data_IF_683727048354
#
_entry.id   IF_683727048354
#
_cell.length_a   1.000
_cell.length_b   1.000
_cell.length_c   1.000
_cell.angle_alpha   90.00
_cell.angle_beta   90.00
_cell.angle_gamma   90.00
#
_symmetry.space_group_name_H-M   'P 1'
#
loop_
_entity.id
_entity.type
_entity.pdbx_description
1 polymer ?
#
# COMPACT_ATOMS: atom_id res chain seq x y z
N UNK A 1 -15.31 -2.62 -25.73
CA UNK A 1 -15.23 -2.36 -26.97
C UNK A 1 -13.97 -2.91 -27.03
N UNK A 2 -12.97 -2.94 -28.01
CA UNK A 2 -11.66 -3.57 -28.36
C UNK A 2 -11.01 -2.47 -28.86
N UNK A 3 -10.18 -2.03 -27.86
CA UNK A 3 -8.54 -1.32 -27.82
C UNK A 3 -7.93 -1.51 -29.09
N UNK A 4 -7.10 -1.29 -29.97
CA UNK A 4 -6.10 -1.56 -30.88
C UNK A 4 -4.60 -1.06 -30.43
N UNK A 5 -3.48 -1.83 -29.96
CA UNK A 5 -2.58 -0.93 -29.46
C UNK A 5 -1.68 -1.13 -30.49
N UNK A 6 -0.76 -0.14 -31.17
CA UNK A 6 0.10 -0.15 -31.65
C UNK A 6 1.34 0.78 -31.34
N UNK A 7 3.18 -0.13 -31.07
CA UNK A 7 3.84 0.89 -30.22
C UNK A 7 5.06 0.26 -31.62
N UNK A 8 6.22 0.72 -31.25
CA UNK A 8 7.20 1.11 -31.71
C UNK A 8 8.45 1.14 -30.34
N UNK A 9 9.97 1.26 -30.65
CA UNK A 9 10.86 1.70 -29.56
C UNK A 9 10.92 2.57 -29.18
N UNK A 10 9.83 3.93 -29.60
CA UNK A 10 9.85 4.99 -29.39
C UNK A 10 7.96 5.73 -28.69
N UNK A 11 7.58 5.32 -29.64
CA UNK A 11 5.84 5.62 -29.42
C UNK A 11 5.18 4.99 -29.09
N UNK A 12 3.85 4.73 -28.86
CA UNK A 12 2.65 4.19 -28.41
C UNK A 12 1.80 4.57 -29.27
N UNK A 13 0.51 4.32 -30.01
CA UNK A 13 -0.63 4.46 -30.43
C UNK A 13 -1.90 3.28 -30.14
N UNK A 14 -2.83 4.34 -29.18
CA UNK A 14 -3.60 3.24 -28.54
C UNK A 14 -4.78 3.98 -28.85
N UNK A 15 -5.92 3.47 -30.06
CA UNK A 15 -7.32 3.54 -30.35
C UNK A 15 -8.42 2.52 -29.98
N UNK A 16 -9.16 3.57 -29.44
CA UNK A 16 -10.52 2.86 -28.95
C UNK A 16 -11.58 3.95 -29.22
N UNK A 17 -12.92 3.30 -29.79
CA UNK A 17 -13.92 3.89 -30.07
C UNK A 17 -14.43 5.38 -30.84
N UNK A 18 -14.25 6.03 -30.52
CA UNK A 18 -14.43 7.38 -30.83
C UNK A 18 -12.78 8.34 -30.45
N UNK A 19 -11.80 7.73 -30.11
CA UNK A 19 -10.59 8.45 -29.81
C UNK A 19 -9.28 7.37 -29.91
N UNK A 20 -8.17 8.60 -30.32
CA UNK A 20 -6.68 8.07 -30.57
C UNK A 20 -5.83 8.85 -29.46
N UNK A 21 -5.65 7.92 -29.08
CA UNK A 21 -3.90 8.65 -27.61
C UNK A 21 -2.68 8.38 -28.39
N UNK A 22 -1.75 8.96 -28.25
CA UNK A 22 -0.69 8.99 -29.16
C UNK A 22 0.27 9.68 -27.83
N UNK A 23 1.08 8.38 -27.35
CA UNK A 23 2.11 8.34 -26.00
C UNK A 23 3.78 8.60 -26.89
N UNK A 24 4.81 9.38 -26.14
CA UNK A 24 6.30 8.96 -26.10
C UNK A 24 6.30 8.17 -25.19
N UNK A 25 7.12 6.85 -25.17
CA UNK A 25 7.64 6.10 -24.45
C UNK A 25 8.90 6.81 -23.75
N UNK A 26 9.39 6.32 -22.81
CA UNK A 26 9.99 6.68 -21.63
C UNK A 26 11.17 5.83 -22.28
N UNK A 27 12.51 6.02 -22.94
CA UNK A 27 13.67 5.94 -23.43
C UNK A 27 14.73 4.95 -21.75
N UNK A 28 14.30 3.79 -22.44
CA UNK A 28 15.41 3.08 -20.62
C UNK A 28 14.89 1.44 -20.76
N UNK A 29 15.28 0.92 -19.93
CA UNK A 29 15.49 -0.76 -19.88
C UNK A 29 13.81 -0.71 -19.07
N UNK A 30 12.84 -1.23 -18.89
CA UNK A 30 11.49 -1.31 -17.70
C UNK A 30 12.49 -2.20 -16.63
N UNK A 31 12.14 -1.55 -15.19
CA UNK A 31 12.76 -2.46 -14.44
C UNK A 31 12.56 -3.91 -14.47
N UNK A 32 13.24 -5.09 -13.36
CA UNK A 32 12.63 -6.09 -13.23
C UNK A 32 11.92 -6.07 -12.10
N UNK A 33 10.47 -5.56 -11.44
CA UNK A 33 10.24 -5.48 -10.49
C UNK A 33 9.86 -6.91 -9.62
N UNK A 34 10.16 -8.16 -10.55
CA UNK A 34 9.63 -9.39 -9.87
C UNK A 34 10.94 -9.27 -9.02
N UNK A 35 12.19 -8.65 -8.95
CA UNK A 35 13.33 -8.82 -8.15
C UNK A 35 13.11 -8.06 -6.89
N UNK A 36 12.40 -7.00 -6.90
CA UNK A 36 11.71 -6.56 -5.63
C UNK A 36 10.38 -6.58 -4.53
N UNK A 37 9.49 -7.68 -5.28
CA UNK A 37 8.55 -8.05 -4.55
C UNK A 37 9.05 -9.52 -3.82
N UNK A 38 9.17 -9.33 -2.55
CA UNK A 38 9.22 -10.08 -1.42
C UNK A 38 8.36 -11.58 -1.36
N UNK A 39 9.43 -12.56 -1.69
CA UNK A 39 8.87 -14.22 -1.48
C UNK A 39 8.79 -14.52 0.09
N UNK A 40 8.95 -13.87 0.71
CA UNK A 40 9.11 -14.44 2.40
C UNK A 40 8.80 -13.36 3.67
N UNK A 41 7.48 -13.25 3.15
CA UNK A 41 6.81 -11.98 4.20
C UNK A 41 6.03 -13.09 5.28
N UNK A 42 6.76 -13.87 6.35
CA UNK A 42 5.68 -14.52 7.12
C UNK A 42 4.95 -13.77 8.27
N UNK A 43 5.10 -12.82 8.86
CA UNK A 43 3.96 -12.14 9.39
C UNK A 43 2.71 -11.49 8.21
N UNK A 44 1.62 -12.03 8.65
CA UNK A 44 0.48 -11.76 8.10
C UNK A 44 -0.35 -10.97 9.13
N UNK A 45 -1.34 -9.83 8.35
CA UNK A 45 -2.40 -9.57 9.53
C UNK A 45 -4.25 -9.54 8.06
N UNK A 46 -5.03 -10.01 8.45
CA UNK A 46 -6.21 -9.66 7.73
C UNK A 46 -7.08 -8.42 8.48
N UNK A 47 -7.64 -7.76 8.47
CA UNK A 47 -8.00 -6.52 8.47
C UNK A 47 -8.94 -5.95 7.82
N UNK A 48 -10.31 -5.49 8.30
CA UNK A 48 -11.43 -4.69 7.67
C UNK A 48 -10.37 -3.23 6.86
N UNK A 49 -10.84 -3.49 5.48
CA UNK A 49 -10.09 -2.23 4.62
C UNK A 49 -10.69 -0.89 4.43
N UNK A 50 -11.93 -0.93 5.13
CA UNK A 50 -12.63 0.26 5.23
C UNK A 50 -12.33 1.34 6.41
N UNK A 51 -12.60 -0.04 7.51
CA UNK A 51 -11.69 0.55 9.13
C UNK A 51 -10.71 0.92 8.62
N UNK A 52 -9.54 0.44 8.43
CA UNK A 52 -8.12 0.89 7.90
C UNK A 52 -7.62 2.44 7.19
N UNK A 53 -9.01 2.29 6.25
CA UNK A 53 -9.15 3.52 5.38
C UNK A 53 -9.55 4.55 6.29
N UNK A 54 -9.99 4.35 6.83
CA UNK A 54 -11.21 5.93 7.85
C UNK A 54 -9.95 6.17 9.27
N UNK A 55 -9.66 5.04 9.75
CA UNK A 55 -8.30 4.92 11.11
C UNK A 55 -7.42 5.94 10.64
N UNK A 56 -6.93 5.61 9.34
CA UNK A 56 -5.78 6.41 8.57
C UNK A 56 -5.89 7.69 8.20
N UNK A 57 -7.68 8.43 8.04
CA UNK A 57 -7.91 9.53 7.47
C UNK A 57 -8.34 10.48 9.52
N UNK A 58 -8.05 9.58 10.32
CA UNK A 58 -8.30 10.20 11.50
C UNK A 58 -6.83 10.36 12.24
N UNK A 59 -6.37 9.56 11.99
CA UNK A 59 -4.62 9.55 12.58
C UNK A 59 -3.36 10.70 11.62
N UNK A 60 -3.87 10.71 10.34
CA UNK A 60 -2.80 11.19 9.79
C UNK A 60 -2.67 13.03 9.61
N UNK A 61 -3.82 13.61 10.07
CA UNK A 61 -3.78 15.16 9.90
C UNK A 61 -2.72 14.98 11.12
N UNK A 62 -2.69 14.51 12.40
CA UNK A 62 -1.48 14.57 12.90
C UNK A 62 0.12 14.24 12.95
N UNK A 63 -0.08 13.64 11.81
CA UNK A 63 1.60 13.51 11.50
C UNK A 63 1.80 14.47 10.81
N UNK A 64 3.23 14.66 11.03
CA UNK A 64 4.11 16.03 10.61
C UNK A 64 4.07 15.77 8.83
N UNK A 65 3.44 16.95 8.50
CA UNK A 65 3.56 17.55 7.10
C UNK A 65 4.26 16.94 5.97
N UNK A 66 5.70 16.47 6.36
CA UNK A 66 6.87 16.52 5.76
C UNK A 66 6.83 14.77 5.41
N UNK A 67 6.75 14.45 6.39
CA UNK A 67 6.86 12.42 6.43
C UNK A 67 5.90 11.74 5.72
N UNK A 68 4.83 12.46 6.79
CA UNK A 68 3.19 11.85 6.36
C UNK A 68 3.21 10.75 6.98
N UNK A 69 4.16 10.90 8.31
CA UNK A 69 4.63 9.24 8.68
C UNK A 69 3.34 8.44 9.95
N UNK A 70 2.83 7.29 9.21
CA UNK A 70 2.26 6.57 9.99
C UNK A 70 2.81 5.32 10.62
N UNK A 71 2.68 4.96 11.75
CA UNK A 71 3.06 3.83 12.51
C UNK A 71 1.69 2.73 12.69
N UNK A 72 2.00 1.14 11.98
CA UNK A 72 1.26 0.30 12.49
C UNK A 72 1.92 -0.52 13.69
N UNK A 73 1.31 -0.68 14.67
CA UNK A 73 1.61 -1.67 15.58
C UNK A 73 0.80 -2.72 15.46
N UNK A 74 1.40 -4.10 15.58
CA UNK A 74 0.48 -5.81 15.37
C UNK A 74 1.11 -6.16 16.12
N UNK A 75 0.37 -6.80 17.19
CA UNK A 75 0.02 -8.28 17.87
C UNK A 75 -1.40 -9.02 18.12
N UNK A 76 -1.13 -10.35 18.51
CA UNK A 76 -2.48 -11.33 18.25
C UNK A 76 -3.84 -10.40 18.57
N UNK A 77 -4.26 -10.30 17.69
CA UNK A 77 -5.83 -9.43 17.91
C UNK A 77 -5.96 -8.43 18.05
N UNK A 78 -4.96 -7.17 17.95
CA UNK A 78 -4.09 -5.52 18.35
C UNK A 78 -3.84 -5.27 17.02
N UNK A 79 -4.42 -4.37 16.81
CA UNK A 79 -3.54 -3.56 15.44
C UNK A 79 -3.79 -1.82 15.58
N UNK A 80 -3.36 -1.39 16.32
CA UNK A 80 -2.85 0.23 16.31
C UNK A 80 -2.64 0.82 14.95
N UNK A 81 -3.02 1.83 14.67
CA UNK A 81 -2.84 2.92 13.76
C UNK A 81 -2.12 4.52 14.37
N UNK A 82 -1.34 4.43 14.30
CA UNK A 82 -0.69 5.88 15.27
C UNK A 82 -0.03 6.99 14.23
N UNK A 83 0.31 8.07 14.51
CA UNK A 83 1.06 9.70 14.17
C UNK A 83 1.20 10.19 15.10
N UNK A 84 2.11 11.23 14.38
CA UNK A 84 2.42 12.26 15.70
C UNK A 84 3.50 13.49 15.02
N UNK A 85 3.01 14.44 15.45
CA UNK A 85 4.04 16.04 14.78
C UNK A 85 4.72 16.08 16.31
N UNK A 86 6.28 15.72 16.34
CA UNK A 86 7.10 16.38 17.64
C UNK A 86 6.82 18.02 17.60
N UNK A 87 7.40 18.69 16.45
CA UNK A 87 7.14 19.73 16.27
C UNK A 87 5.95 20.50 16.89
N UNK A 88 5.17 20.77 17.18
CA UNK A 88 4.08 20.70 17.22
C UNK A 88 2.95 20.01 18.63
N UNK A 89 3.67 19.31 19.10
CA UNK A 89 3.08 18.23 20.13
C UNK A 89 1.62 17.90 19.37
N UNK A 90 1.92 17.28 18.92
CA UNK A 90 0.23 16.67 18.24
C UNK A 90 0.64 15.29 18.21
N UNK A 91 -0.67 14.43 18.79
CA UNK A 91 -0.74 12.59 18.48
C UNK A 91 -2.20 12.28 18.29
N UNK A 92 -1.93 10.98 17.80
CA UNK A 92 -3.57 10.63 17.48
C UNK A 92 -3.14 9.18 17.35
N UNK A 93 -4.12 8.23 17.82
CA UNK A 93 -3.68 6.71 17.62
C UNK A 93 -5.22 6.11 17.62
N UNK A 94 -5.32 5.35 16.91
CA UNK A 94 -6.46 4.74 16.45
C UNK A 94 -6.16 2.56 16.45
N UNK A 95 -7.18 2.27 17.14
CA UNK A 95 -7.47 0.28 17.52
C UNK A 95 -8.32 -0.10 16.74
N UNK A 96 -7.82 -1.45 15.80
CA UNK A 96 -8.94 -2.04 15.11
C UNK A 96 -8.52 -3.41 15.52
N UNK A 97 -9.54 -4.50 15.31
CA UNK A 97 -9.64 -5.81 15.33
C UNK A 97 -9.02 -6.19 14.20
N UNK A 98 -8.01 -7.49 13.93
CA UNK A 98 -7.66 -8.22 13.01
C UNK A 98 -7.53 -9.18 13.80
N UNK A 99 -7.12 -9.95 12.55
CA UNK A 99 -6.23 -11.71 12.73
C UNK A 99 -4.70 -11.13 12.12
N UNK A 100 -3.86 -11.61 13.27
CA UNK A 100 -2.56 -11.28 13.02
C UNK A 100 -2.05 -12.37 13.75
N UNK A 101 -0.59 -13.11 12.51
CA UNK A 101 0.02 -14.19 12.57
C UNK A 101 1.35 -13.88 12.52
N UNK A 102 1.99 -13.37 13.73
CA UNK A 102 3.46 -13.27 13.74
C UNK A 102 4.06 -13.15 14.97
N UNK A 103 4.96 -12.23 15.35
CA UNK A 103 5.57 -11.70 16.54
C UNK A 103 5.12 -10.12 16.40
N UNK A 104 4.94 -9.39 17.79
CA UNK A 104 4.29 -8.29 17.86
C UNK A 104 5.53 -7.28 17.08
N UNK A 105 4.92 -6.48 16.16
CA UNK A 105 5.77 -5.39 14.94
C UNK A 105 5.08 -3.95 14.96
N UNK A 106 6.48 -2.67 15.20
CA UNK A 106 5.90 -1.61 14.96
C UNK A 106 6.65 -1.64 13.17
N UNK A 107 5.38 -1.09 12.09
CA UNK A 107 6.34 -0.60 10.87
C UNK A 107 5.67 0.75 10.58
N UNK A 108 6.35 1.74 9.61
CA UNK A 108 6.28 3.01 9.37
C UNK A 108 6.08 3.08 7.80
N UNK A 109 4.78 3.36 7.62
CA UNK A 109 4.40 3.82 5.98
C UNK A 109 4.16 5.46 5.68
N UNK A 110 4.50 5.53 4.77
CA UNK A 110 3.86 7.48 4.62
C UNK A 110 2.27 7.16 4.35
N UNK A 111 1.17 7.59 5.18
CA UNK A 111 0.00 7.01 5.23
C UNK A 111 -0.64 8.00 3.94
N UNK A 112 -0.38 8.53 3.53
CA UNK A 112 -0.79 9.43 2.13
C UNK A 112 -0.70 7.61 1.37
N UNK A 113 0.56 7.39 0.94
CA UNK A 113 0.69 6.17 -0.03
C UNK A 113 -0.01 4.62 0.34
N UNK A 114 -0.02 4.63 1.68
CA UNK A 114 -0.99 3.37 2.60
C UNK A 114 -2.32 3.81 1.95
N UNK A 115 -2.69 4.80 2.07
CA UNK A 115 -4.30 5.46 1.72
C UNK A 115 -4.72 5.11 0.13
N UNK A 116 -3.37 5.40 -0.70
CA UNK A 116 -4.05 5.40 -2.16
C UNK A 116 -3.81 3.53 -2.63
N UNK A 117 -2.92 2.91 -1.75
CA UNK A 117 -3.01 1.58 -2.00
C UNK A 117 -4.77 0.68 -1.43
N UNK A 118 -5.12 1.31 -0.49
CA UNK A 118 -6.20 0.72 0.12
C UNK A 118 -7.32 1.64 -0.65
N UNK A 119 -7.58 2.85 -0.71
CA UNK A 119 -8.33 2.82 -1.92
C UNK A 119 -8.44 2.04 -3.08
N UNK A 120 -7.50 1.89 -3.87
CA UNK A 120 -7.31 1.15 -5.03
C UNK A 120 -7.84 -0.40 -5.49
N UNK A 121 -7.73 -0.69 -3.92
CA UNK A 121 -8.27 -2.17 -3.61
C UNK A 121 -9.97 -2.09 -3.75
N UNK A 122 -10.15 -3.98 -4.22
CA UNK A 122 -11.37 -3.84 -4.29
C UNK A 122 -12.00 -4.68 -3.56
N UNK A 123 -12.05 -5.30 -2.59
CA UNK A 123 -12.38 -5.93 -1.37
C UNK A 123 -12.72 -5.65 -0.24
N UNK A 124 -13.49 -6.36 0.74
CA UNK A 124 -13.98 -5.61 2.14
C UNK A 124 -12.66 -5.86 3.08
N UNK A 125 -12.03 -6.82 3.12
CA UNK A 125 -10.69 -7.08 3.79
C UNK A 125 -9.79 -6.99 3.29
N UNK A 126 -8.10 -6.90 3.66
CA UNK A 126 -7.13 -6.77 3.14
C UNK A 126 -6.21 -7.55 3.77
N UNK A 127 -5.58 -8.45 3.24
CA UNK A 127 -4.05 -9.00 4.04
C UNK A 127 -2.96 -8.50 4.00
N UNK A 128 -2.24 -7.83 4.88
CA UNK A 128 -1.02 -7.15 4.86
C UNK A 128 0.24 -8.19 5.35
N UNK A 129 1.19 -8.09 4.24
CA UNK A 129 2.07 -9.57 4.83
C UNK A 129 3.27 -8.80 4.73
N UNK A 130 4.12 -9.04 6.12
CA UNK A 130 5.37 -8.38 6.78
C UNK A 130 6.27 -9.10 6.84
N UNK A 131 7.78 -8.77 6.72
CA UNK A 131 8.99 -9.70 7.14
C UNK A 131 9.47 -8.99 8.32
N UNK A 132 10.12 -8.08 8.21
CA UNK A 132 10.27 -6.72 9.28
C UNK A 132 10.59 -5.30 8.70
N UNK A 133 10.32 -4.54 9.99
CA UNK A 133 10.06 -2.93 9.54
C UNK A 133 10.53 -2.36 8.66
N UNK A 134 12.12 -3.02 8.19
CA UNK A 134 12.99 -2.49 7.29
C UNK A 134 12.59 -2.50 5.33
N UNK A 135 11.77 -4.09 5.16
CA UNK A 135 11.72 -4.43 4.21
C UNK A 135 10.01 -4.05 3.61
N UNK A 136 10.22 -4.64 2.21
CA UNK A 136 8.85 -3.67 1.55
C UNK A 136 7.81 -4.75 2.03
N UNK A 137 6.69 -4.20 2.53
CA UNK A 137 5.43 -4.85 2.70
C UNK A 137 4.33 -5.40 1.71
N UNK A 138 3.69 -5.99 1.43
CA UNK A 138 2.73 -6.64 0.30
C UNK A 138 1.43 -6.75 1.14
N UNK A 139 0.31 -5.72 0.38
CA UNK A 139 -0.82 -5.59 0.67
C UNK A 139 -1.91 -6.42 -0.58
N UNK A 140 -2.72 -6.97 -0.54
CA UNK A 140 -3.92 -8.32 -1.16
C UNK A 140 -5.02 -7.96 -0.92
N UNK A 141 -5.69 -8.12 -2.15
CA UNK A 141 -7.16 -8.28 -1.45
C UNK A 141 -7.35 -9.44 -0.97
N UNK A 142 -8.45 -10.01 0.25
CA UNK A 142 -8.28 -11.29 0.86
C UNK A 142 -9.08 -12.10 0.06
N UNK A 143 -9.97 -11.48 -0.83
CA UNK A 143 -11.10 -12.44 -1.86
C UNK A 143 -10.45 -11.50 -2.91
N UNK A 144 -9.74 -12.83 -4.15
CA UNK A 144 -10.07 -12.21 -5.72
C UNK A 144 -10.45 -12.56 -6.28
N UNK A 145 -10.80 -12.32 -7.43
CA UNK A 145 -11.62 -13.07 -8.53
C UNK A 145 -10.95 -14.16 -9.38
N UNK A 146 -11.02 -14.82 -10.08
CA UNK A 146 -10.81 -15.98 -10.39
C UNK A 146 -9.30 -15.44 -11.73
N UNK A 147 -9.99 -14.35 -12.21
CA UNK A 147 -9.38 -13.82 -13.42
C UNK A 147 -8.63 -12.47 -13.04
N UNK A 148 -8.09 -12.18 -11.94
CA UNK A 148 -7.64 -11.29 -11.08
C UNK A 148 -6.42 -11.26 -10.16
N UNK A 149 -5.31 -11.25 -10.33
CA UNK A 149 -4.06 -11.24 -9.41
C UNK A 149 -3.38 -9.71 -8.89
N UNK A 150 -4.03 -9.07 -8.22
CA UNK A 150 -3.84 -8.00 -7.16
C UNK A 150 -2.88 -7.92 -6.23
N UNK A 151 -1.69 -7.67 -6.86
CA UNK A 151 -0.77 -7.12 -5.36
C UNK A 151 0.16 -5.74 -5.34
N UNK A 152 -0.27 -5.03 -4.13
CA UNK A 152 0.13 -4.02 -4.01
C UNK A 152 1.32 -4.07 -3.02
N UNK A 153 2.76 -3.25 -3.52
CA UNK A 153 3.74 -3.48 -3.04
C UNK A 153 4.01 -1.71 -2.24
N UNK A 154 4.48 -1.90 -0.91
CA UNK A 154 4.20 -0.88 0.11
C UNK A 154 5.96 -0.52 0.61
N UNK A 155 6.66 0.29 0.14
CA UNK A 155 7.81 0.47 1.05
C UNK A 155 7.66 0.97 2.30
N UNK A 156 8.16 0.55 3.11
CA UNK A 156 8.30 1.28 4.71
C UNK A 156 9.18 2.37 5.15
N UNK A 157 9.03 3.02 5.91
CA UNK A 157 9.92 4.32 6.37
C UNK A 157 10.11 3.97 7.68
N UNK A 158 11.69 4.61 8.22
CA UNK A 158 12.11 4.12 9.43
C UNK A 158 11.50 5.14 10.55
N UNK A 159 11.47 3.92 11.51
CA UNK A 159 10.70 4.73 12.83
C UNK A 159 11.67 5.16 13.46
N UNK A 160 11.82 6.65 13.93
CA UNK A 160 12.64 6.59 14.81
C UNK A 160 12.26 6.78 16.47
N UNK A 161 12.82 5.57 16.73
CA UNK A 161 12.39 5.03 18.56
C UNK A 161 13.40 5.78 19.04
#
# INVERSE_FOLDING_TARGET
GDVLIKFDDRNAEIKYNDGVLNCRLIDGRYPNYNSVIPTDNPSQTTVDRRALLSALRRVLPFASESSQLVRLHMENGHFEVSSEDIDFATSAKEQLSCEYTGAPMSIGFKGSSLMEVLSNLNSDQVVIMLADPSRAGIIVPAEQPEDEDVLMLIMPMLLND
#
